data_IF_613292309584
#
_entry.id   IF_613292309584
#
_cell.length_a   1.000
_cell.length_b   1.000
_cell.length_c   1.000
_cell.angle_alpha   90.00
_cell.angle_beta   90.00
_cell.angle_gamma   90.00
#
_symmetry.space_group_name_H-M   'P 1'
#
loop_
_entity.id
_entity.type
_entity.pdbx_description
1 polymer ?
#
# COMPACT_ATOMS: atom_id res chain seq x y z
N UNK A 1 19.93 -17.57 0.93
CA UNK A 1 18.66 -16.97 1.16
C UNK A 1 19.08 -15.93 2.18
N UNK A 2 19.08 -14.39 1.63
CA UNK A 2 19.07 -13.31 2.83
C UNK A 2 17.70 -12.55 3.58
N UNK A 3 18.09 -12.54 4.65
CA UNK A 3 16.50 -12.65 5.59
C UNK A 3 15.98 -11.35 4.63
N UNK A 4 16.60 -10.29 4.80
CA UNK A 4 16.30 -9.16 4.69
C UNK A 4 15.62 -8.95 3.14
N UNK A 5 15.21 -9.49 2.19
CA UNK A 5 14.26 -9.83 1.15
C UNK A 5 13.03 -9.58 0.84
N UNK A 6 12.32 -10.09 2.35
CA UNK A 6 11.02 -10.40 2.28
C UNK A 6 10.80 -9.13 3.37
N UNK A 7 11.07 -8.31 4.22
CA UNK A 7 11.37 -7.21 5.27
C UNK A 7 11.99 -6.17 4.73
N UNK A 8 12.10 -5.65 3.85
CA UNK A 8 13.10 -4.82 3.18
C UNK A 8 12.72 -3.33 3.67
N UNK A 9 11.39 -3.38 4.52
CA UNK A 9 11.17 -2.47 5.24
C UNK A 9 11.54 -1.57 6.61
N UNK A 10 12.08 -2.95 6.96
CA UNK A 10 12.46 -3.21 8.47
C UNK A 10 14.10 -2.35 8.65
N UNK A 11 14.35 -2.09 7.85
CA UNK A 11 16.11 -1.64 7.66
C UNK A 11 15.90 -0.51 6.94
N UNK A 12 15.09 0.02 6.65
CA UNK A 12 14.51 1.07 6.02
C UNK A 12 14.20 2.69 6.67
N UNK A 13 15.10 3.26 7.25
CA UNK A 13 14.89 4.78 7.97
C UNK A 13 13.79 5.45 7.59
N UNK A 14 13.99 6.11 6.11
CA UNK A 14 12.75 6.74 5.53
C UNK A 14 11.42 5.84 6.24
N UNK A 15 11.28 4.58 5.40
CA UNK A 15 10.20 3.92 5.56
C UNK A 15 9.55 4.05 7.25
N UNK A 16 10.45 3.72 7.98
CA UNK A 16 10.31 3.44 9.93
C UNK A 16 9.67 4.66 10.55
N UNK A 17 10.06 6.41 9.20
CA UNK A 17 9.85 7.31 9.68
C UNK A 17 7.97 7.31 9.43
N UNK A 18 7.33 7.46 10.71
CA UNK A 18 6.00 7.95 10.39
C UNK A 18 5.31 8.48 10.28
N UNK A 19 5.74 9.94 10.32
CA UNK A 19 5.48 11.04 10.68
C UNK A 19 4.15 11.20 9.28
N UNK A 20 4.69 11.05 7.89
CA UNK A 20 3.25 10.87 7.29
C UNK A 20 2.11 10.06 7.50
N UNK A 21 2.53 8.95 7.71
CA UNK A 21 1.28 7.71 8.16
C UNK A 21 0.84 8.22 9.37
N UNK A 22 1.16 8.64 10.22
CA UNK A 22 -0.06 8.90 11.26
C UNK A 22 -0.37 10.40 11.52
N UNK A 23 -0.06 11.16 10.32
CA UNK A 23 -0.08 12.49 9.99
C UNK A 23 -2.03 12.86 9.66
N UNK A 24 -2.49 11.68 8.69
CA UNK A 24 -3.77 11.71 8.49
C UNK A 24 -4.89 10.96 9.51
N UNK A 25 -3.94 9.69 9.66
CA UNK A 25 -4.94 9.28 10.87
C UNK A 25 -5.01 10.44 11.96
N UNK A 26 -3.97 10.61 12.17
CA UNK A 26 -4.14 11.84 13.42
C UNK A 26 -5.27 12.88 13.52
N UNK A 27 -5.15 13.45 11.98
CA UNK A 27 -6.08 14.67 11.90
C UNK A 27 -7.57 13.75 11.67
N UNK A 28 -8.03 12.80 11.35
CA UNK A 28 -9.00 12.18 11.07
C UNK A 28 -9.77 11.76 12.18
N UNK A 29 -8.67 11.34 13.50
CA UNK A 29 -9.41 10.68 14.49
C UNK A 29 -10.35 12.56 15.47
N UNK A 30 -9.35 13.38 15.03
CA UNK A 30 -9.86 14.64 15.63
C UNK A 30 -11.43 15.14 14.67
N UNK A 31 -11.66 14.46 13.27
CA UNK A 31 -13.07 14.99 13.05
C UNK A 31 -13.99 14.82 13.43
N UNK A 32 -14.89 15.39 13.04
CA UNK A 32 -16.80 15.38 13.30
C UNK A 32 -16.92 14.23 13.13
N UNK A 33 -16.35 13.38 12.14
CA UNK A 33 -16.94 11.54 12.18
C UNK A 33 -17.07 10.94 12.92
N UNK A 34 -15.42 11.10 14.01
CA UNK A 34 -14.51 10.02 14.74
C UNK A 34 -16.09 10.57 16.50
N UNK A 35 -15.91 11.94 16.54
CA UNK A 35 -16.61 11.98 18.03
C UNK A 35 -18.15 11.88 17.28
N UNK A 36 -18.82 11.79 16.39
CA UNK A 36 -20.09 11.12 16.27
C UNK A 36 -20.36 9.45 16.85
N UNK A 37 -18.99 8.79 16.26
CA UNK A 37 -19.03 7.67 16.86
C UNK A 37 -19.18 7.45 17.99
N UNK A 38 -18.14 8.54 19.08
CA UNK A 38 -18.33 8.48 20.31
C UNK A 38 -19.43 8.59 20.74
N UNK A 39 -19.94 9.69 20.13
CA UNK A 39 -21.69 10.43 20.48
C UNK A 39 -22.56 8.77 20.69
N UNK A 40 -22.22 8.25 19.66
CA UNK A 40 -23.60 6.84 19.19
C UNK A 40 -22.86 5.71 19.78
N UNK A 41 -21.80 5.66 20.78
CA UNK A 41 -21.16 4.25 21.11
C UNK A 41 -21.44 5.01 22.86
N UNK A 42 -21.35 5.97 23.20
CA UNK A 42 -21.54 6.62 24.59
C UNK A 42 -22.96 6.22 24.70
N UNK A 43 -23.90 6.72 23.76
CA UNK A 43 -25.36 6.37 24.17
C UNK A 43 -25.88 5.27 24.02
N UNK A 44 -25.42 4.06 23.47
CA UNK A 44 -25.73 2.80 23.19
C UNK A 44 -25.29 2.04 24.45
N UNK A 45 -23.81 3.11 25.28
CA UNK A 45 -23.87 2.27 26.57
C UNK A 45 -24.09 2.57 27.78
N UNK A 46 -24.48 4.27 27.52
CA UNK A 46 -25.11 4.74 29.04
C UNK A 46 -23.81 5.38 29.95
N UNK A 47 -22.98 5.80 29.19
CA UNK A 47 -21.36 5.99 29.49
C UNK A 47 -21.24 7.02 28.95
N UNK A 48 -20.30 7.91 29.28
CA UNK A 48 -19.21 8.81 28.93
C UNK A 48 -17.67 7.91 28.78
N UNK A 49 -17.35 8.07 27.32
CA UNK A 49 -16.39 7.16 27.32
C UNK A 49 -15.11 8.10 26.02
N UNK A 50 -14.03 8.12 26.18
CA UNK A 50 -12.68 8.58 25.51
C UNK A 50 -12.88 7.90 24.54
N UNK A 51 -11.75 8.52 23.58
CA UNK A 51 -11.59 8.06 22.29
C UNK A 51 -10.59 6.79 22.52
N UNK A 52 -9.86 6.71 23.62
CA UNK A 52 -8.83 6.03 23.42
C UNK A 52 -9.57 4.23 24.21
N UNK A 53 -10.70 4.61 25.01
CA UNK A 53 -11.51 3.64 25.30
C UNK A 53 -12.30 3.04 23.91
N UNK A 54 -13.16 3.78 22.84
CA UNK A 54 -13.85 3.65 21.99
C UNK A 54 -12.86 2.72 21.14
N UNK A 55 -11.57 3.16 20.94
CA UNK A 55 -10.17 2.16 20.07
C UNK A 55 -9.98 1.04 20.62
N UNK A 56 -10.36 1.00 22.11
CA UNK A 56 -9.96 -0.47 22.52
C UNK A 56 -11.13 -1.33 22.13
N UNK A 57 -12.07 -0.78 22.28
CA UNK A 57 -13.48 -1.39 22.49
C UNK A 57 -13.32 -2.20 20.63
N UNK A 58 -12.97 -1.41 19.32
CA UNK A 58 -12.99 -1.45 18.36
C UNK A 58 -11.91 -2.96 18.42
N UNK A 59 -10.72 -2.62 18.73
CA UNK A 59 -9.59 -3.60 18.68
C UNK A 59 -10.18 -5.28 19.46
N UNK A 60 -11.15 -4.82 20.33
CA UNK A 60 -11.34 -5.92 21.23
C UNK A 60 -12.61 -6.88 20.35
N UNK A 61 -12.98 -5.80 19.34
CA UNK A 61 -13.90 -6.16 18.41
C UNK A 61 -13.26 -6.96 17.26
N UNK A 62 -12.52 -6.47 16.93
CA UNK A 62 -11.62 -6.96 15.65
C UNK A 62 -10.85 -8.46 15.85
N UNK A 63 -10.09 -8.49 17.37
CA UNK A 63 -9.28 -9.24 17.08
C UNK A 63 -10.68 -10.53 17.48
N UNK A 64 -11.80 -10.28 18.48
CA UNK A 64 -12.33 -11.36 19.21
C UNK A 64 -13.25 -11.75 17.80
N UNK A 65 -13.74 -10.90 16.91
CA UNK A 65 -14.64 -11.73 15.60
C UNK A 65 -13.29 -12.52 14.58
N UNK A 66 -12.09 -11.89 14.65
CA UNK A 66 -11.19 -13.11 14.03
C UNK A 66 -10.46 -14.35 14.41
N UNK A 67 -11.30 -14.45 16.19
CA UNK A 67 -10.59 -15.76 16.71
C UNK A 67 -12.13 -16.68 17.14
N UNK A 68 -13.22 -16.06 16.96
CA UNK A 68 -14.61 -16.68 16.60
C UNK A 68 -15.19 -16.08 16.04
N UNK A 69 -15.09 -16.92 14.32
CA UNK A 69 -16.21 -16.29 13.30
C UNK A 69 -17.26 -17.01 13.11
N UNK A 70 -18.09 -18.15 13.71
CA UNK A 70 -19.30 -18.08 14.52
C UNK A 70 -20.46 -17.59 15.25
N UNK A 71 -19.86 -16.39 15.94
CA UNK A 71 -20.30 -15.62 16.83
C UNK A 71 -19.83 -14.66 16.74
N UNK A 72 -21.30 -13.31 16.95
CA UNK A 72 -20.60 -12.20 17.17
C UNK A 72 -20.52 -11.48 18.73
N UNK A 73 -18.91 -10.89 18.55
CA UNK A 73 -18.01 -9.82 19.22
C UNK A 73 -19.21 -9.72 20.26
N UNK A 74 -19.49 -9.17 21.34
CA UNK A 74 -19.98 -8.38 22.04
C UNK A 74 -19.02 -7.17 22.41
N UNK A 75 -18.33 -6.98 21.94
CA UNK A 75 -16.89 -5.80 22.13
C UNK A 75 -17.88 -5.29 20.46
N UNK A 76 -18.12 -6.11 19.00
CA UNK A 76 -18.40 -5.45 18.09
C UNK A 76 -20.07 -4.83 18.36
N UNK A 77 -21.19 -5.05 19.28
CA UNK A 77 -22.53 -5.01 19.52
C UNK A 77 -22.52 -3.53 19.62
N UNK A 78 -21.66 -2.82 20.11
CA UNK A 78 -21.71 -1.25 20.90
C UNK A 78 -21.36 -0.50 19.49
N UNK A 79 -21.28 -1.00 18.07
CA UNK A 79 -21.24 -0.48 16.88
C UNK A 79 -22.08 -0.51 16.17
N UNK A 80 -22.67 0.51 15.14
CA UNK A 80 -22.96 0.31 13.96
C UNK A 80 -22.22 -0.01 12.61
N UNK A 81 -22.70 -0.45 11.42
CA UNK A 81 -22.11 -0.84 10.72
C UNK A 81 -21.46 0.53 10.34
N UNK A 82 -22.16 1.83 10.11
CA UNK A 82 -21.41 2.86 9.86
C UNK A 82 -20.48 3.13 10.86
N UNK A 83 -20.56 2.78 11.66
CA UNK A 83 -19.55 3.59 12.52
C UNK A 83 -18.38 2.41 12.61
N UNK A 84 -18.34 1.34 12.61
CA UNK A 84 -17.25 0.65 11.88
C UNK A 84 -16.67 0.93 10.60
N UNK A 85 -17.45 1.88 9.67
CA UNK A 85 -16.89 1.95 8.23
C UNK A 85 -16.40 3.21 8.50
N UNK A 86 -16.23 4.12 9.60
CA UNK A 86 -15.63 5.45 9.80
C UNK A 86 -14.44 4.81 10.45
N UNK A 87 -14.51 3.87 11.63
CA UNK A 87 -13.39 3.11 12.11
C UNK A 87 -12.28 2.39 10.92
N UNK A 88 -13.29 1.62 10.05
CA UNK A 88 -12.19 1.10 8.78
C UNK A 88 -11.41 2.38 8.42
N UNK A 89 -12.03 3.12 7.72
CA UNK A 89 -11.64 4.96 6.81
C UNK A 89 -10.20 5.08 7.52
N UNK A 90 -10.23 5.09 9.17
CA UNK A 90 -8.63 5.49 10.23
C UNK A 90 -7.83 4.53 10.05
N UNK A 91 -8.15 3.31 9.79
CA UNK A 91 -7.04 2.42 9.55
C UNK A 91 -6.60 2.48 7.96
N UNK A 92 -7.54 2.66 7.33
CA UNK A 92 -6.77 2.57 5.60
C UNK A 92 -5.87 4.32 5.63
N UNK A 93 -6.55 4.94 6.25
CA UNK A 93 -5.35 5.99 6.30
C UNK A 93 -3.85 6.02 7.23
N UNK A 94 -4.10 5.13 8.01
CA UNK A 94 -2.76 4.62 8.65
C UNK A 94 -1.64 3.54 7.75
N UNK A 95 -2.55 2.71 7.18
CA UNK A 95 -2.10 1.41 5.80
C UNK A 95 -1.47 2.44 4.74
N UNK A 96 -2.50 3.00 4.01
CA UNK A 96 -2.33 4.07 2.74
C UNK A 96 -1.10 4.81 2.71
N UNK A 97 -0.69 5.12 3.90
CA UNK A 97 0.42 5.87 3.85
C UNK A 97 1.56 5.41 4.64
N UNK A 98 1.19 4.09 5.18
CA UNK A 98 2.42 3.11 5.97
C UNK A 98 3.07 2.31 4.69
N UNK A 99 2.07 1.94 3.81
CA UNK A 99 2.58 0.51 3.58
C UNK A 99 1.69 0.81 2.07
N UNK A 100 0.97 1.55 2.22
CA UNK A 100 -0.08 1.60 0.60
C UNK A 100 0.80 2.79 0.12
N UNK A 101 -0.20 2.96 -1.57
CA UNK A 101 0.25 4.00 -2.57
C UNK A 101 0.19 5.33 -2.21
N UNK A 102 0.15 5.63 -1.24
CA UNK A 102 0.20 7.17 -0.30
C UNK A 102 1.39 7.63 -0.22
N UNK A 103 2.59 6.91 -0.68
CA UNK A 103 3.94 6.83 -0.64
C UNK A 103 4.85 6.07 -1.96
N UNK A 104 5.77 6.58 -2.43
CA UNK A 104 6.05 6.47 -3.76
C UNK A 104 7.40 5.36 -3.43
N UNK A 105 7.98 5.66 -2.15
CA UNK A 105 9.03 4.59 -1.36
C UNK A 105 8.65 3.11 -1.24
N UNK A 106 7.20 2.72 -1.05
CA UNK A 106 6.49 1.64 -1.32
C UNK A 106 6.78 0.85 -2.41
N UNK A 107 6.42 1.70 -3.64
CA UNK A 107 6.55 1.19 -4.40
C UNK A 107 8.02 0.49 -4.92
N UNK A 108 9.33 1.26 -4.22
CA UNK A 108 10.54 1.14 -4.43
C UNK A 108 10.86 -0.29 -3.27
N UNK A 109 10.34 -0.25 -2.43
CA UNK A 109 10.33 -1.03 -1.07
C UNK A 109 9.46 -3.02 -1.90
N UNK A 110 8.82 -2.74 -2.89
CA UNK A 110 8.17 -3.61 -3.41
C UNK A 110 9.18 -4.87 -4.93
N UNK A 111 10.42 -3.71 -5.05
CA UNK A 111 11.35 -4.26 -6.14
C UNK A 111 11.84 -5.65 -5.49
N UNK A 112 12.74 -6.24 -4.73
CA UNK A 112 13.27 -6.62 -4.66
C UNK A 112 12.53 -8.27 -4.41
N UNK A 113 10.92 -8.06 -4.29
CA UNK A 113 10.25 -9.54 -4.08
C UNK A 113 9.40 -9.22 -5.59
N UNK A 114 9.05 -8.18 -6.12
CA UNK A 114 8.98 -8.49 -7.49
C UNK A 114 9.80 -9.04 -8.39
N UNK A 115 10.97 -8.57 -8.31
CA UNK A 115 12.33 -9.49 -8.79
C UNK A 115 12.68 -10.51 -8.69
N UNK A 116 12.52 -11.16 -7.88
CA UNK A 116 12.19 -12.30 -7.61
C UNK A 116 10.94 -12.98 -7.69
N UNK A 117 9.91 -12.57 -8.24
CA UNK A 117 8.76 -13.48 -8.76
C UNK A 117 9.50 -13.64 -10.02
N UNK A 118 9.30 -12.62 -10.65
CA UNK A 118 9.77 -12.29 -12.30
C UNK A 118 11.24 -13.47 -12.65
N UNK A 119 12.32 -13.36 -11.93
CA UNK A 119 13.49 -14.48 -11.71
C UNK A 119 12.69 -15.83 -11.75
N UNK A 120 12.24 -16.22 -10.95
CA UNK A 120 11.30 -17.64 -10.66
C UNK A 120 10.68 -18.09 -12.23
N UNK A 121 10.00 -17.25 -12.54
CA UNK A 121 9.40 -17.41 -13.72
C UNK A 121 10.26 -17.63 -15.14
N UNK A 122 10.91 -16.70 -14.91
CA UNK A 122 12.17 -16.75 -16.05
C UNK A 122 13.16 -17.95 -15.92
N UNK A 123 13.35 -18.17 -14.71
CA UNK A 123 13.93 -19.89 -14.85
C UNK A 123 13.20 -21.19 -15.20
N UNK A 124 12.14 -20.83 -15.16
CA UNK A 124 11.50 -21.68 -15.15
C UNK A 124 11.07 -21.39 -17.03
N UNK A 125 11.07 -20.51 -17.61
CA UNK A 125 10.70 -20.43 -19.58
C UNK A 125 12.41 -21.01 -19.74
N UNK A 126 13.16 -20.28 -19.39
CA UNK A 126 14.66 -20.60 -19.51
C UNK A 126 15.33 -22.34 -19.41
N UNK A 127 14.77 -23.11 -19.00
CA UNK A 127 14.98 -24.36 -18.44
C UNK A 127 13.74 -25.22 -18.35
N UNK A 128 12.97 -25.46 -19.36
CA UNK A 128 11.45 -26.03 -19.41
C UNK A 128 11.57 -27.51 -18.85
N UNK A 129 12.72 -28.23 -18.58
CA UNK A 129 12.81 -29.32 -18.54
C UNK A 129 13.81 -30.19 -17.02
N UNK A 130 13.82 -28.50 -16.56
CA UNK A 130 14.47 -28.65 -15.26
C UNK A 130 13.87 -28.99 -14.13
N UNK A 131 14.48 -29.53 -12.73
CA UNK A 131 13.57 -30.28 -11.97
C UNK A 131 13.34 -28.78 -11.00
N UNK A 132 12.17 -27.97 -11.06
CA UNK A 132 11.46 -26.46 -10.57
C UNK A 132 10.42 -26.90 -9.39
N UNK A 133 10.38 -26.35 -8.45
CA UNK A 133 9.80 -26.80 -7.16
C UNK A 133 8.38 -25.99 -7.71
N UNK A 134 7.29 -27.15 -7.53
CA UNK A 134 5.89 -26.47 -8.07
C UNK A 134 5.29 -25.56 -7.50
N UNK A 135 5.92 -25.20 -5.82
CA UNK A 135 5.47 -24.15 -5.39
C UNK A 135 6.60 -23.35 -4.69
N UNK A 136 6.55 -21.91 -4.64
CA UNK A 136 7.51 -21.45 -3.76
C UNK A 136 6.28 -20.24 -2.53
N UNK A 137 6.45 -20.92 -1.13
CA UNK A 137 5.40 -20.03 -0.13
C UNK A 137 6.07 -18.97 0.64
N UNK A 138 6.15 -17.86 0.72
CA UNK A 138 6.58 -17.19 1.30
C UNK A 138 5.83 -16.40 2.36
N UNK A 139 6.67 -16.34 3.70
CA UNK A 139 5.59 -15.53 5.12
C UNK A 139 6.29 -14.17 5.58
N UNK A 140 5.12 -13.63 5.01
CA UNK A 140 5.75 -11.84 5.93
C UNK A 140 4.48 -11.08 6.22
N UNK A 141 4.59 -9.79 6.90
CA UNK A 141 3.38 -9.14 7.61
C UNK A 141 2.84 -8.44 6.45
N UNK A 142 1.42 -7.84 7.16
CA UNK A 142 0.60 -7.48 6.33
C UNK A 142 1.50 -6.32 5.43
N UNK A 143 2.47 -5.31 6.09
CA UNK A 143 3.21 -4.34 5.38
C UNK A 143 3.62 -4.67 4.05
N UNK A 144 4.54 -5.82 4.21
CA UNK A 144 4.83 -6.60 3.04
C UNK A 144 3.61 -6.93 1.92
N UNK A 145 3.09 -7.21 1.83
CA UNK A 145 1.73 -7.70 1.45
C UNK A 145 0.97 -6.54 0.64
N UNK A 146 1.00 -5.67 1.20
CA UNK A 146 0.32 -3.91 1.03
C UNK A 146 1.06 -3.46 -0.49
N UNK A 147 2.88 -3.62 0.35
CA UNK A 147 3.89 -2.85 -0.27
C UNK A 147 4.20 -3.68 -1.76
N UNK A 148 4.14 -5.24 -1.93
CA UNK A 148 3.66 -5.66 -3.30
C UNK A 148 2.51 -5.34 -3.91
N UNK A 149 1.51 -5.04 -3.09
CA UNK A 149 0.82 -4.78 -3.84
C UNK A 149 0.60 -3.77 -4.49
N UNK A 150 0.83 -2.71 -3.97
CA UNK A 150 1.68 -1.05 -4.51
C UNK A 150 3.04 -1.58 -5.94
N UNK A 151 3.59 -2.45 -5.42
CA UNK A 151 4.68 -2.53 -6.50
C UNK A 151 4.01 -3.48 -8.12
N UNK A 152 2.80 -4.33 -8.08
CA UNK A 152 1.95 -4.72 -8.51
C UNK A 152 1.38 -3.82 -9.11
N UNK A 153 0.53 -2.75 -8.65
CA UNK A 153 -0.40 -1.76 -8.95
C UNK A 153 -1.75 -2.26 -8.95
N UNK A 154 -2.28 -2.50 -7.67
CA UNK A 154 -3.17 -3.65 -7.08
C UNK A 154 -4.47 -2.40 -6.80
N UNK A 155 -3.98 -1.70 -6.80
CA UNK A 155 -4.96 -0.71 -6.20
C UNK A 155 -4.58 0.82 -6.56
N UNK A 156 -5.57 1.14 -6.97
CA UNK A 156 -5.45 2.51 -7.74
C UNK A 156 -6.77 3.10 -7.31
N UNK A 157 -6.77 4.46 -6.29
CA UNK A 157 -8.09 4.93 -5.97
C UNK A 157 -7.65 6.64 -7.22
N UNK A 158 -8.59 6.81 -7.44
CA UNK A 158 -9.04 8.03 -8.42
C UNK A 158 -8.45 9.43 -7.64
N UNK A 159 -8.44 9.33 -6.28
CA UNK A 159 -7.58 10.80 -5.47
C UNK A 159 -7.21 10.15 -4.24
N UNK A 160 -6.33 10.65 -3.83
CA UNK A 160 -5.73 10.03 -2.32
C UNK A 160 -7.29 10.57 -1.11
N UNK A 161 -6.24 9.13 -0.30
CA UNK A 161 -7.27 8.87 0.85
C UNK A 161 -7.23 10.50 1.78
N UNK A 162 -7.78 11.49 2.40
CA UNK A 162 -7.57 12.22 3.66
C UNK A 162 -8.15 12.07 4.42
N UNK A 163 -7.99 13.09 6.17
CA UNK A 163 -8.79 13.12 6.78
C UNK A 163 -9.87 13.75 6.39
N UNK A 164 -9.61 14.15 5.29
CA UNK A 164 -11.23 15.22 5.35
C UNK A 164 -12.31 14.90 4.40
N UNK A 165 -11.71 13.95 3.67
CA UNK A 165 -12.57 13.32 1.99
C UNK A 165 -13.61 11.74 2.02
N UNK A 166 -13.15 11.63 3.51
CA UNK A 166 -14.34 10.63 3.92
C UNK A 166 -15.81 10.16 3.23
N UNK A 167 -16.43 11.26 3.43
CA UNK A 167 -17.67 11.48 2.38
C UNK A 167 -17.65 11.09 0.51
N UNK A 168 -16.54 11.18 0.36
CA UNK A 168 -16.29 10.36 -1.15
C UNK A 168 -15.32 9.56 -1.19
N UNK A 169 -14.75 8.81 -0.38
CA UNK A 169 -14.43 7.63 0.17
C UNK A 169 -14.97 6.36 0.00
N UNK A 170 -16.49 6.54 0.03
CA UNK A 170 -17.41 5.61 0.04
C UNK A 170 -16.80 4.15 -0.71
N UNK A 171 -16.51 4.28 -1.97
CA UNK A 171 -16.05 3.32 -3.26
C UNK A 171 -14.57 3.37 -3.24
N UNK A 172 -14.11 3.49 -1.83
CA UNK A 172 -12.73 3.56 -2.09
C UNK A 172 -11.58 2.09 -2.53
N UNK A 173 -10.91 2.06 -3.24
CA UNK A 173 -10.36 0.94 -3.36
C UNK A 173 -9.52 0.29 -2.61
N UNK A 174 -8.34 1.23 -1.76
CA UNK A 174 -7.73 0.77 -0.77
C UNK A 174 -8.48 0.74 0.38
N UNK A 175 -8.69 -0.47 1.06
CA UNK A 175 -9.48 -0.93 1.74
C UNK A 175 -8.65 -1.93 2.59
N UNK A 176 -8.05 -1.58 3.80
CA UNK A 176 -7.37 -2.53 5.02
C UNK A 176 -7.65 -3.74 5.00
N UNK A 177 -9.09 -3.86 5.04
CA UNK A 177 -10.31 -5.00 5.68
C UNK A 177 -10.13 -5.98 4.44
N UNK A 178 -9.89 -5.38 2.78
CA UNK A 178 -9.51 -6.25 1.67
C UNK A 178 -8.08 -6.32 1.32
N UNK A 179 -7.66 -5.22 1.16
CA UNK A 179 -6.04 -5.89 0.72
C UNK A 179 -5.44 -6.53 1.86
N UNK A 180 -5.74 -6.67 3.16
CA UNK A 180 -4.43 -7.43 3.82
C UNK A 180 -5.16 -7.40 5.28
N UNK A 181 -6.14 -8.20 5.05
CA UNK A 181 -6.68 -9.09 6.39
C UNK A 181 -6.22 -9.99 6.69
N UNK A 182 -6.61 -10.53 7.98
CA UNK A 182 -5.84 -11.76 8.46
C UNK A 182 -5.80 -12.93 7.85
N UNK A 183 -5.00 -13.66 7.12
CA UNK A 183 -4.09 -14.66 6.39
C UNK A 183 -4.22 -13.54 4.89
N UNK A 184 -4.14 -12.40 4.59
CA UNK A 184 -4.06 -12.30 2.94
C UNK A 184 -2.79 -13.00 2.47
N UNK A 185 -3.07 -13.07 1.13
CA UNK A 185 -2.30 -13.79 0.51
C UNK A 185 -2.36 -13.15 -0.71
N UNK A 186 -0.61 -13.03 -1.46
CA UNK A 186 -0.79 -12.63 -3.08
C UNK A 186 -0.42 -13.88 -3.98
N UNK A 187 -1.14 -14.33 -4.59
CA UNK A 187 -0.22 -15.45 -5.56
C UNK A 187 -0.32 -15.10 -7.03
N UNK A 188 1.14 -15.93 -7.59
CA UNK A 188 1.22 -15.59 -8.61
C UNK A 188 1.47 -17.34 -9.44
N UNK A 189 0.15 -17.98 -10.48
CA UNK A 189 0.68 -18.87 -10.91
C UNK A 189 0.82 -18.76 -12.62
N UNK A 190 2.46 -19.34 -13.09
CA UNK A 190 3.04 -19.68 -14.34
C UNK A 190 2.22 -20.41 -15.11
N UNK A 191 1.36 -20.31 -16.14
CA UNK A 191 1.04 -21.26 -17.07
C UNK A 191 1.53 -22.02 -18.47
N UNK A 192 1.75 -23.18 -18.95
CA UNK A 192 2.22 -23.43 -20.25
C UNK A 192 0.69 -23.32 -20.83
N UNK A 193 0.45 -22.85 -21.81
CA UNK A 193 -0.38 -22.79 -22.81
C UNK A 193 -0.20 -23.76 -24.09
N UNK A 194 -1.24 -24.03 -24.51
CA UNK A 194 -1.24 -24.70 -25.39
C UNK A 194 -1.70 -24.06 -26.84
N UNK A 195 -2.61 -22.69 -26.76
CA UNK A 195 -2.65 -22.35 -28.21
C UNK A 195 -2.43 -20.45 -27.31
N UNK A 196 -2.12 -20.08 -28.69
CA UNK A 196 -1.51 -18.72 -28.38
C UNK A 196 -0.32 -18.58 -27.16
N UNK A 197 -0.17 -17.46 -26.73
CA UNK A 197 1.18 -17.08 -26.27
C UNK A 197 1.73 -18.40 -25.16
N UNK A 198 2.86 -18.80 -25.27
CA UNK A 198 3.15 -19.95 -24.98
C UNK A 198 3.12 -20.51 -23.31
N UNK A 199 3.15 -19.21 -22.56
CA UNK A 199 3.45 -18.51 -21.00
C UNK A 199 2.13 -17.68 -20.71
N UNK A 200 1.49 -17.80 -19.66
CA UNK A 200 0.52 -16.86 -19.43
C UNK A 200 1.07 -16.83 -17.68
N UNK A 201 0.37 -15.59 -16.77
CA UNK A 201 0.61 -15.62 -15.30
C UNK A 201 -1.01 -15.07 -15.57
N UNK A 202 -1.30 -15.56 -13.97
CA UNK A 202 -2.74 -15.39 -13.44
C UNK A 202 -2.26 -15.28 -11.72
N UNK A 203 -3.20 -13.76 -11.54
CA UNK A 203 -2.38 -13.25 -10.09
C UNK A 203 -3.60 -13.45 -9.61
N UNK A 204 -3.47 -13.24 -8.23
CA UNK A 204 -4.93 -13.50 -7.02
C UNK A 204 -3.90 -12.72 -6.00
N UNK A 205 -5.33 -12.05 -4.97
CA UNK A 205 -5.39 -11.39 -3.84
C UNK A 205 -6.62 -12.12 -3.03
N UNK A 206 -6.17 -12.21 -1.76
CA UNK A 206 -7.21 -12.93 -0.83
C UNK A 206 -7.55 -13.72 -1.50
N UNK A 207 -7.35 -14.59 -2.48
CA UNK A 207 -7.92 -15.43 -3.34
C UNK A 207 -8.84 -15.23 -4.55
N UNK A 208 -8.92 -14.02 -4.68
CA UNK A 208 -9.46 -13.34 -5.82
C UNK A 208 -8.36 -13.17 -6.94
N UNK A 209 -9.28 -13.95 -7.97
CA UNK A 209 -8.11 -13.24 -9.22
C UNK A 209 -8.45 -11.61 -9.81
N UNK A 210 -7.49 -11.57 -9.85
CA UNK A 210 -7.09 -9.75 -9.86
C UNK A 210 -6.61 -9.68 -11.98
N UNK A 211 -7.45 -8.48 -12.34
CA UNK A 211 -6.75 -7.91 -13.85
C UNK A 211 -5.94 -7.17 -13.37
N UNK A 212 -5.05 -7.08 -13.67
CA UNK A 212 -3.78 -6.24 -13.82
C UNK A 212 -4.23 -5.36 -15.30
N UNK A 213 -3.60 -4.24 -15.41
CA UNK A 213 -3.80 -3.38 -16.59
C UNK A 213 -3.36 -4.04 -17.49
N UNK A 214 -3.90 -4.33 -18.51
CA UNK A 214 -3.96 -5.01 -20.04
C UNK A 214 -3.76 -6.59 -20.31
N UNK A 215 -4.44 -7.25 -18.98
CA UNK A 215 -4.53 -8.46 -18.70
C UNK A 215 -6.18 -8.50 -19.33
N UNK A 216 -6.80 -9.63 -19.93
CA UNK A 216 -7.64 -10.19 -19.98
C UNK A 216 -8.17 -11.33 -19.35
N UNK A 217 -9.11 -11.46 -18.71
CA UNK A 217 -9.70 -12.34 -17.49
C UNK A 217 -9.15 -13.15 -16.87
N UNK A 218 -7.96 -12.39 -16.03
CA UNK A 218 -6.90 -12.29 -14.97
C UNK A 218 -5.83 -13.04 -15.88
N UNK A 219 -5.28 -13.03 -16.97
CA UNK A 219 -4.41 -13.89 -17.38
C UNK A 219 -3.96 -12.79 -18.50
N UNK A 220 -2.56 -12.56 -17.82
CA UNK A 220 -1.54 -11.93 -18.57
C UNK A 220 -0.55 -13.14 -19.58
N UNK A 221 -0.77 -11.93 -20.80
CA UNK A 221 0.92 -12.60 -21.64
C UNK A 221 2.10 -12.71 -20.48
N UNK A 222 3.03 -13.30 -20.21
CA UNK A 222 4.25 -13.38 -19.56
C UNK A 222 5.27 -12.66 -19.99
N UNK A 223 4.65 -12.18 -21.48
CA UNK A 223 5.90 -11.09 -22.29
C UNK A 223 5.80 -10.17 -21.45
N UNK A 224 4.06 -9.09 -21.64
CA UNK A 224 3.50 -7.95 -21.36
C UNK A 224 3.86 -7.66 -19.54
N UNK A 225 3.84 -9.01 -18.57
CA UNK A 225 4.04 -8.84 -17.51
C UNK A 225 5.93 -8.43 -17.38
N UNK A 226 7.22 -9.17 -18.24
CA UNK A 226 8.17 -8.74 -18.06
C UNK A 226 8.25 -7.62 -18.96
N UNK A 227 7.64 -7.11 -20.19
CA UNK A 227 7.54 -5.75 -20.17
C UNK A 227 7.29 -4.25 -19.03
N UNK A 228 6.38 -5.07 -18.60
CA UNK A 228 5.54 -4.14 -17.56
C UNK A 228 6.16 -3.97 -16.24
N UNK A 229 7.42 -4.69 -15.75
CA UNK A 229 8.36 -4.93 -15.02
C UNK A 229 9.69 -4.73 -15.17
N UNK A 230 10.05 -4.36 -16.37
CA UNK A 230 11.17 -4.63 -16.46
C UNK A 230 12.25 -3.56 -15.95
N UNK A 231 11.51 -1.93 -15.97
CA UNK A 231 12.02 -0.97 -15.12
C UNK A 231 12.07 -0.79 -13.98
N UNK A 232 11.13 -1.62 -13.08
CA UNK A 232 10.75 -1.99 -11.70
C UNK A 232 12.17 -2.22 -11.44
N UNK A 233 12.29 -4.12 -12.10
CA UNK A 233 12.50 -4.91 -10.97
C UNK A 233 14.35 -4.89 -12.11
N UNK A 234 14.72 -3.88 -12.86
CA UNK A 234 16.41 -3.50 -13.21
C UNK A 234 17.42 -3.78 -11.71
N UNK A 235 18.98 -4.40 -12.01
CA UNK A 235 18.96 -5.22 -10.62
C UNK A 235 19.64 -3.97 -9.76
N UNK A 236 19.88 -2.82 -10.58
CA UNK A 236 20.49 -0.99 -9.70
C UNK A 236 19.70 -0.70 -9.21
N UNK A 237 18.06 -1.20 -9.31
CA UNK A 237 17.03 -0.30 -8.90
C UNK A 237 16.56 -1.00 -7.38
N UNK A 238 16.80 -2.30 -7.79
CA UNK A 238 15.83 -3.15 -6.41
C UNK A 238 17.41 -3.45 -5.77
N UNK A 239 18.39 -3.47 -5.84
CA UNK A 239 19.56 -3.03 -4.51
C UNK A 239 19.92 -2.00 -3.97
N UNK A 240 19.85 -0.78 -4.76
CA UNK A 240 19.99 0.37 -3.87
C UNK A 240 19.67 0.92 -3.22
N UNK A 241 19.46 0.58 -1.64
CA UNK A 241 17.93 1.33 -0.54
C UNK A 241 19.09 3.05 -0.11
N UNK A 242 19.62 3.54 -1.25
CA UNK A 242 20.19 5.11 -0.96
C UNK A 242 18.81 5.80 -0.65
N UNK A 243 17.63 5.37 -1.27
CA UNK A 243 16.57 6.43 -0.38
C UNK A 243 15.63 5.54 0.74
N UNK A 244 16.53 5.02 1.60
CA UNK A 244 16.73 4.62 2.80
C UNK A 244 16.82 5.40 3.72
N UNK A 245 18.07 6.39 3.63
CA UNK A 245 18.45 7.29 4.21
C UNK A 245 17.42 8.62 4.71
N UNK A 246 16.97 8.55 5.89
CA UNK A 246 16.58 9.97 5.82
C UNK A 246 17.33 11.44 6.08
N UNK A 247 17.41 11.65 4.65
CA UNK A 247 18.19 12.91 4.59
C UNK A 247 18.38 13.52 5.91
N UNK A 248 19.53 13.38 6.67
CA UNK A 248 20.21 14.29 8.06
C UNK A 248 19.48 15.79 7.71
N UNK A 249 18.98 15.74 8.22
CA UNK A 249 18.61 17.63 8.06
C UNK A 249 20.09 18.26 8.15
N UNK A 250 20.62 18.48 7.59
CA UNK A 250 21.77 19.40 7.26
C UNK A 250 21.14 20.84 7.70
N UNK A 251 21.41 21.08 9.26
CA UNK A 251 21.32 22.27 10.11
C UNK A 251 23.28 23.19 8.84
N UNK A 252 22.23 23.81 8.07
CA UNK A 252 23.14 24.86 7.05
C UNK A 252 23.46 26.08 8.45
N UNK A 253 24.49 26.38 9.14
CA UNK A 253 24.99 27.30 9.83
C UNK A 253 24.15 28.94 9.33
N UNK A 254 23.61 29.38 9.94
CA UNK A 254 23.07 30.78 9.81
C UNK A 254 23.91 31.76 9.54
N UNK A 255 24.59 31.91 8.07
CA UNK A 255 25.76 32.62 8.37
C UNK A 255 25.06 33.87 7.59
N UNK A 256 24.96 34.90 8.24
CA UNK A 256 24.37 36.32 8.25
C UNK A 256 24.07 37.21 7.47
N UNK A 257 23.17 38.17 7.20
CA UNK A 257 22.57 38.86 6.39
C UNK A 257 23.50 39.72 5.69
N UNK A 258 23.46 39.45 4.43
CA UNK A 258 24.37 40.65 3.26
C UNK A 258 22.71 41.27 2.66
N UNK A 259 22.24 42.62 2.48
CA UNK A 259 21.60 43.37 2.11
C UNK A 259 21.98 43.59 0.77
N UNK A 260 20.84 43.61 -0.73
CA UNK A 260 20.36 44.02 -1.41
C UNK A 260 22.22 44.23 -2.95
N UNK A 261 21.43 43.65 -3.95
CA UNK A 261 20.71 44.73 -4.98
C UNK A 261 19.71 43.45 -6.23
N UNK A 262 18.55 43.78 -6.73
CA UNK A 262 17.96 43.03 -7.59
C UNK A 262 17.68 44.05 -8.61
N UNK A 263 18.37 44.30 -9.56
CA UNK A 263 18.10 45.06 -10.24
C UNK A 263 18.46 44.31 -11.48
N UNK A 264 17.22 43.67 -12.48
CA UNK A 264 17.27 43.79 -14.41
C UNK A 264 15.99 43.03 -14.50
N UNK A 265 15.53 44.29 -15.24
CA UNK A 265 14.21 44.24 -16.05
C UNK A 265 14.85 43.89 -17.81
N UNK A 266 14.83 42.79 -18.13
CA UNK A 266 14.56 42.86 -19.66
C UNK A 266 13.74 41.72 -20.52
N UNK A 267 12.78 42.37 -20.74
CA UNK A 267 12.07 41.85 -21.39
C UNK A 267 12.82 41.45 -22.61
N UNK A 268 11.74 40.11 -23.76
CA UNK A 268 12.09 40.02 -25.13
C UNK A 268 11.42 38.86 -25.25
N UNK A 269 9.74 39.11 -25.98
CA UNK A 269 9.25 38.54 -27.24
C UNK A 269 8.75 36.85 -27.31
N UNK A 270 7.72 36.67 -27.22
CA UNK A 270 6.91 35.71 -27.98
C UNK A 270 7.19 35.77 -29.55
N UNK A 271 7.64 34.50 -30.39
CA UNK A 271 7.63 34.21 -31.34
C UNK A 271 6.34 33.65 -31.64
N UNK A 272 5.04 34.37 -32.23
CA UNK A 272 3.89 33.03 -33.00
C UNK A 272 4.04 34.22 -34.61
N UNK A 273 4.20 33.11 -35.07
CA UNK A 273 3.18 33.29 -36.81
C UNK A 273 4.15 32.19 -37.88
N UNK A 274 2.68 31.46 -37.95
CA UNK A 274 1.96 31.58 -38.98
C UNK A 274 2.83 30.86 -40.59
N UNK A 275 2.17 29.69 -40.63
CA UNK A 275 1.41 29.16 -41.70
C UNK A 275 1.20 28.09 -41.39
#
# INVERSE_FOLDING_TARGET
YSPDKFIPYKICDAWQNLTKSKGEQKQFLETQFISQVIANVSSRLGLNISLDVMLDMYDGCRYQASWNVTATSPWCAVFSKNDLEVLEYSEDLKYYYKAGPGRDLNRRLACPLLRDLISQFSAVEALPDADHPAALLYFTHDYMVNILGVGLGLVNNSFPLTAYNYPQQQNRQFRTSRTVPFAANLLAVLYRCTQGEPLQVRFYHSEHAIDLPGCVGGQCSWTDIKLKFAATVNASTCTNFSYCTTASSTTFPLASPVLLISVLVAVVYMCLRNT
#
